data_IF_100343421746
#
_entry.id   IF_100343421746
#
_cell.length_a   1.000
_cell.length_b   1.000
_cell.length_c   1.000
_cell.angle_alpha   90.00
_cell.angle_beta   90.00
_cell.angle_gamma   90.00
#
_symmetry.space_group_name_H-M   'P 1'
#
loop_
_entity.id
_entity.type
_entity.pdbx_description
1 polymer ?
#
# COMPACT_ATOMS: atom_id res chain seq x y z
N UNK A 1 -22.28 0.49 -4.02
CA UNK A 1 -20.93 -0.60 -4.21
C UNK A 1 -19.75 0.05 -4.51
N UNK A 2 -19.23 -0.43 -3.84
CA UNK A 2 -17.72 -0.27 -3.53
C UNK A 2 -16.51 -0.41 -4.71
N UNK A 3 -15.42 -0.18 -4.46
CA UNK A 3 -14.42 -0.45 -5.33
C UNK A 3 -13.30 0.58 -5.57
N UNK A 4 -12.35 0.19 -5.69
CA UNK A 4 -10.69 0.34 -5.15
C UNK A 4 -9.99 1.72 -6.80
N UNK A 5 -9.81 2.63 -6.29
CA UNK A 5 -9.25 3.57 -7.36
C UNK A 5 -7.72 3.98 -7.59
N UNK A 6 -7.24 3.69 -8.51
CA UNK A 6 -5.78 3.94 -8.41
C UNK A 6 -5.11 5.57 -8.11
N UNK A 7 -4.60 5.55 -7.31
CA UNK A 7 -4.15 6.65 -6.57
C UNK A 7 -2.80 7.26 -7.10
N UNK A 8 -2.24 8.40 -7.02
CA UNK A 8 -1.07 8.94 -7.49
C UNK A 8 -0.48 9.32 -6.23
N UNK A 9 0.70 8.98 -6.17
CA UNK A 9 1.82 9.03 -5.07
C UNK A 9 1.20 10.70 -4.27
N UNK A 10 1.58 11.14 -5.18
CA UNK A 10 1.47 12.57 -4.81
C UNK A 10 0.25 13.25 -3.66
N UNK A 11 -0.97 11.89 -4.56
CA UNK A 11 -2.33 12.16 -3.74
C UNK A 11 -2.68 11.42 -2.66
N UNK A 12 -1.76 10.34 -2.47
CA UNK A 12 -2.06 9.57 -1.48
C UNK A 12 -2.26 10.09 -0.14
N UNK A 13 -2.92 8.94 0.77
CA UNK A 13 -3.56 9.78 2.10
C UNK A 13 -3.45 8.21 3.01
N UNK A 14 -3.55 8.61 4.15
CA UNK A 14 -3.73 7.87 5.39
C UNK A 14 -4.69 6.85 4.75
N UNK A 15 -4.14 5.56 5.13
CA UNK A 15 -4.87 4.04 5.06
C UNK A 15 -5.56 3.99 3.33
N UNK A 16 -4.67 4.89 2.58
CA UNK A 16 -4.41 3.92 1.08
C UNK A 16 -4.08 2.94 1.74
N UNK A 17 -4.03 2.14 0.24
CA UNK A 17 -3.52 0.35 0.32
C UNK A 17 -2.36 0.92 -0.78
N UNK A 18 -1.39 0.12 -0.32
CA UNK A 18 -0.64 0.41 -0.90
C UNK A 18 -0.43 -1.10 -1.38
N UNK A 19 0.61 -1.39 -2.75
CA UNK A 19 0.94 -2.78 -3.48
C UNK A 19 2.32 -2.51 -3.46
N UNK A 20 3.10 -3.75 -2.92
CA UNK A 20 4.21 -3.52 -3.40
C UNK A 20 4.95 -4.76 -4.27
N UNK A 21 5.35 -4.69 -5.23
CA UNK A 21 6.27 -5.84 -6.29
C UNK A 21 7.76 -6.38 -6.11
N UNK A 22 7.54 -7.62 -6.80
CA UNK A 22 8.43 -8.29 -5.95
C UNK A 22 10.01 -7.38 -6.66
N UNK A 23 11.35 -8.19 -5.87
CA UNK A 23 12.19 -7.20 -6.43
C UNK A 23 12.72 -7.55 -7.91
N UNK A 24 11.99 -8.67 -8.69
CA UNK A 24 12.44 -9.43 -10.26
C UNK A 24 11.81 -8.86 -11.19
N UNK A 25 10.39 -8.56 -10.97
CA UNK A 25 9.42 -8.53 -11.89
C UNK A 25 8.44 -7.17 -11.40
N UNK A 26 6.87 -7.02 -12.08
CA UNK A 26 6.22 -6.16 -11.89
C UNK A 26 5.16 -6.79 -10.93
N UNK A 27 5.41 -8.30 -10.94
CA UNK A 27 4.48 -9.26 -10.01
C UNK A 27 3.72 -8.35 -8.19
N UNK A 28 3.08 -8.27 -7.81
CA UNK A 28 2.60 -7.90 -6.97
C UNK A 28 2.13 -8.81 -5.88
N UNK A 29 3.35 -8.92 -4.74
CA UNK A 29 3.44 -10.09 -3.56
C UNK A 29 3.08 -9.44 -2.66
N UNK A 30 2.83 -8.44 -2.27
CA UNK A 30 2.57 -7.34 -0.77
C UNK A 30 1.79 -6.15 -1.30
N UNK A 31 0.95 -6.37 0.18
CA UNK A 31 0.12 -4.88 0.58
C UNK A 31 0.27 -4.24 2.00
N UNK A 32 -0.23 -3.30 2.19
CA UNK A 32 0.15 -2.24 3.47
C UNK A 32 -0.80 -1.24 3.24
N UNK A 33 -1.12 -0.71 4.41
CA UNK A 33 -1.81 0.36 4.43
C UNK A 33 -1.52 1.67 4.54
N UNK A 34 -1.20 2.66 3.76
CA UNK A 34 -0.22 4.14 3.93
C UNK A 34 -0.61 4.70 4.99
N UNK A 35 0.70 5.33 6.19
CA UNK A 35 0.26 5.99 7.46
C UNK A 35 1.21 7.07 6.93
N UNK A 36 0.97 8.22 6.42
CA UNK A 36 1.16 9.21 6.20
C UNK A 36 2.16 9.93 7.71
N UNK A 37 3.61 10.65 7.19
CA UNK A 37 4.11 10.47 5.82
C UNK A 37 5.32 9.45 5.70
N UNK A 38 5.41 8.78 6.13
CA UNK A 38 6.33 7.61 5.87
C UNK A 38 6.29 6.03 6.38
N UNK A 39 5.06 6.04 6.93
CA UNK A 39 4.98 4.78 7.95
C UNK A 39 3.54 3.71 7.01
N UNK A 40 3.57 2.59 7.13
CA UNK A 40 2.44 1.54 6.82
C UNK A 40 1.97 0.40 7.88
N UNK A 41 1.14 0.08 7.51
CA UNK A 41 0.17 -1.00 8.43
C UNK A 41 0.70 -1.87 7.31
N UNK A 42 1.17 -3.29 7.95
CA UNK A 42 1.46 -4.23 7.01
C UNK A 42 0.11 -5.33 7.15
N UNK A 43 -0.28 -5.48 6.09
CA UNK A 43 -1.50 -6.24 5.99
C UNK A 43 -0.87 -8.23 5.77
N UNK A 44 -1.07 -9.01 7.11
CA UNK A 44 -0.22 -9.97 6.85
C UNK A 44 -1.17 -11.28 7.00
N UNK A 45 -1.13 -12.84 6.09
CA UNK A 45 -2.17 -13.31 5.84
C UNK A 45 -2.00 -14.22 7.71
N UNK A 46 -3.08 -14.34 8.22
CA UNK A 46 -3.13 -15.42 9.05
C UNK A 46 -1.79 -14.63 10.75
N UNK A 47 -1.67 -13.65 10.30
CA UNK A 47 -0.30 -12.78 11.49
C UNK A 47 -0.67 -11.66 12.04
N UNK A 48 -0.17 -11.30 13.14
CA UNK A 48 -0.89 -10.02 13.64
C UNK A 48 0.10 -8.66 12.76
N UNK A 49 -0.93 -7.95 12.04
CA UNK A 49 -0.50 -6.34 11.73
C UNK A 49 0.58 -5.27 12.59
N UNK A 50 1.36 -5.16 12.18
CA UNK A 50 2.42 -4.03 12.39
C UNK A 50 2.77 -2.64 11.69
N UNK A 51 2.96 -1.41 12.48
CA UNK A 51 3.26 -0.73 12.20
C UNK A 51 4.51 -0.44 11.56
N UNK A 52 5.44 0.02 10.28
CA UNK A 52 7.04 -0.23 9.95
C UNK A 52 7.26 1.36 9.29
N UNK A 53 8.11 1.82 9.36
CA UNK A 53 8.97 2.44 8.66
C UNK A 53 8.95 2.50 7.30
N UNK A 54 8.34 2.99 6.55
CA UNK A 54 9.08 2.55 4.92
C UNK A 54 10.20 3.21 4.58
N UNK A 55 11.05 2.25 4.61
CA UNK A 55 12.84 2.17 4.18
C UNK A 55 12.56 2.01 2.90
N UNK A 56 14.24 1.73 2.68
CA UNK A 56 14.38 2.08 0.76
C UNK A 56 13.94 0.54 0.09
N UNK A 57 14.03 -0.22 1.35
CA UNK A 57 13.85 -1.89 0.90
C UNK A 57 12.00 -1.46 0.29
N UNK A 58 11.75 -0.72 0.91
CA UNK A 58 9.81 -0.89 0.94
C UNK A 58 9.60 -0.11 -0.34
N UNK A 59 10.50 1.45 -0.53
CA UNK A 59 9.49 2.38 -1.17
C UNK A 59 10.21 1.93 -2.54
N UNK A 60 11.11 1.55 -3.17
CA UNK A 60 11.86 0.76 -4.04
C UNK A 60 10.90 -0.14 -4.90
N UNK A 61 9.73 -0.48 -3.96
CA UNK A 61 8.97 -1.66 -4.44
C UNK A 61 7.26 -1.29 -4.75
N UNK A 62 6.92 -0.34 -4.16
CA UNK A 62 6.18 0.64 -4.10
C UNK A 62 5.51 0.39 -6.02
N UNK A 63 4.62 -0.35 -5.99
CA UNK A 63 4.36 -0.53 -7.19
C UNK A 63 2.76 0.72 -7.51
N UNK A 64 1.91 0.76 -6.78
CA UNK A 64 1.04 1.60 -6.88
C UNK A 64 -0.12 1.81 -5.31
N UNK A 65 -0.43 2.73 -5.44
CA UNK A 65 -1.74 3.30 -4.32
C UNK A 65 -2.60 2.42 -4.98
N UNK A 66 -4.13 2.78 -3.97
CA UNK A 66 -5.35 2.41 -4.26
C UNK A 66 -6.05 3.34 -2.85
N UNK A 67 -7.24 3.69 -3.10
CA UNK A 67 -8.27 4.20 -2.60
C UNK A 67 -9.73 3.62 -2.35
N UNK A 68 -9.87 2.65 -1.67
CA UNK A 68 -11.36 2.45 -1.37
C UNK A 68 -12.25 3.18 -1.81
N UNK A 69 -13.41 3.49 -2.10
CA UNK A 69 -14.44 4.57 -2.45
C UNK A 69 -15.69 3.85 -2.37
N UNK A 70 -16.78 4.11 -1.91
CA UNK A 70 -18.12 4.22 -2.01
C UNK A 70 -18.88 4.66 -3.63
N UNK A 71 -19.00 4.17 -4.61
CA UNK A 71 -19.47 4.23 -5.70
C UNK A 71 -21.33 4.15 -5.72
N UNK A 72 -21.70 5.01 -4.60
CA UNK A 72 -23.31 4.83 -4.46
C UNK A 72 -24.28 4.29 -3.82
#
# INVERSE_FOLDING_TARGET
>A
STCFVKVKLTDAQNYDVMAFKSEKSNLIIHFGLFLKPTKMLHIEEGGVSHVETLSDYWVKRIHSFYRHVNMG
#
